data_IF_983630731668
#
_entry.id   IF_983630731668
#
_cell.length_a   1.000
_cell.length_b   1.000
_cell.length_c   1.000
_cell.angle_alpha   90.00
_cell.angle_beta   90.00
_cell.angle_gamma   90.00
#
_symmetry.space_group_name_H-M   'P 1'
#
loop_
_entity.id
_entity.type
_entity.pdbx_description
1 polymer ?
#
# COMPACT_ATOMS: atom_id res chain seq x y z
N UNK A 1 -72.14 60.46 34.69
CA UNK A 1 -72.86 61.32 33.40
C UNK A 1 -73.32 59.86 32.60
N UNK A 2 -73.61 59.34 32.39
CA UNK A 2 -75.02 58.98 31.15
C UNK A 2 -74.17 58.43 29.92
N UNK A 3 -74.54 57.35 29.55
CA UNK A 3 -76.05 56.78 29.03
C UNK A 3 -75.50 56.07 27.81
N UNK A 4 -76.29 54.89 27.69
CA UNK A 4 -77.51 54.62 27.25
C UNK A 4 -76.55 54.00 25.69
N UNK A 5 -77.02 53.54 25.03
CA UNK A 5 -78.15 52.07 25.21
C UNK A 5 -77.87 51.28 24.10
N UNK A 6 -78.39 50.00 23.92
CA UNK A 6 -79.37 49.21 23.04
C UNK A 6 -79.19 49.63 21.59
N UNK A 7 -79.17 48.33 20.93
CA UNK A 7 -80.08 46.99 20.51
C UNK A 7 -80.12 46.56 19.70
N UNK A 8 -80.43 45.27 19.61
CA UNK A 8 -81.19 44.29 18.38
C UNK A 8 -81.05 44.19 16.97
N UNK A 9 -80.25 43.29 16.17
CA UNK A 9 -81.61 42.26 16.62
C UNK A 9 -81.01 41.13 15.64
N UNK A 10 -81.02 39.71 15.56
CA UNK A 10 -81.98 38.66 15.01
C UNK A 10 -81.43 38.26 13.56
N UNK A 11 -80.66 36.95 13.59
CA UNK A 11 -81.13 35.54 12.97
C UNK A 11 -80.85 35.61 11.71
N UNK A 12 -81.21 34.29 11.12
CA UNK A 12 -79.96 33.28 10.69
C UNK A 12 -79.88 33.38 9.42
N UNK A 13 -79.20 32.88 8.84
CA UNK A 13 -79.42 32.02 7.23
C UNK A 13 -78.04 30.68 7.44
N UNK A 14 -78.92 29.75 6.86
CA UNK A 14 -78.12 28.75 6.76
C UNK A 14 -77.37 28.28 5.68
N UNK A 15 -76.36 27.56 5.81
CA UNK A 15 -75.97 26.57 4.87
C UNK A 15 -74.91 27.33 3.52
N UNK A 16 -74.28 26.85 3.95
CA UNK A 16 -73.59 25.59 2.57
C UNK A 16 -72.32 24.78 3.34
N UNK A 17 -72.58 23.41 3.30
CA UNK A 17 -71.10 22.94 3.43
C UNK A 17 -70.00 22.76 2.12
N UNK A 18 -69.33 23.17 1.90
CA UNK A 18 -68.08 23.02 1.15
C UNK A 18 -67.26 21.88 1.95
N UNK A 19 -67.30 20.78 1.32
CA UNK A 19 -66.49 19.86 1.20
C UNK A 19 -65.35 19.76 1.24
N UNK A 20 -64.24 20.64 1.66
CA UNK A 20 -62.79 20.51 1.38
C UNK A 20 -62.09 19.08 1.35
N UNK A 21 -61.89 18.10 0.49
CA UNK A 21 -61.54 17.27 -0.22
C UNK A 21 -59.73 17.38 0.28
N UNK A 22 -59.64 16.79 1.38
CA UNK A 22 -58.23 17.10 1.64
C UNK A 22 -57.30 16.16 0.83
N UNK A 23 -56.80 16.34 0.08
CA UNK A 23 -55.56 15.76 -0.75
C UNK A 23 -54.47 15.36 0.03
N UNK A 24 -54.21 14.47 0.05
CA UNK A 24 -52.79 13.66 1.12
C UNK A 24 -52.07 13.89 -0.07
N UNK A 25 -51.17 14.70 -0.35
CA UNK A 25 -50.00 14.70 -1.09
C UNK A 25 -48.75 13.31 -0.50
N UNK A 26 -49.24 12.44 -1.26
CA UNK A 26 -48.17 11.44 -0.42
C UNK A 26 -46.75 11.66 -1.34
N UNK A 27 -45.51 12.45 -0.29
CA UNK A 27 -44.71 12.72 -0.62
C UNK A 27 -43.32 11.38 -0.88
N UNK A 28 -43.42 10.48 -2.16
CA UNK A 28 -42.67 9.40 -2.13
C UNK A 28 -41.28 9.76 -1.80
N UNK A 29 -40.45 9.63 -1.07
CA UNK A 29 -39.03 10.43 -0.36
C UNK A 29 -38.70 8.94 -1.84
N UNK A 30 -37.98 9.20 -2.46
CA UNK A 30 -36.83 8.02 -3.43
C UNK A 30 -35.74 8.01 -2.05
N UNK A 31 -35.73 7.70 -1.21
CA UNK A 31 -34.48 7.16 -0.58
C UNK A 31 -33.23 6.95 -2.24
N UNK A 32 -32.65 7.58 -2.55
CA UNK A 32 -31.81 7.13 -3.25
C UNK A 32 -30.42 6.78 -2.22
N UNK A 33 -30.33 5.25 -2.70
CA UNK A 33 -28.86 4.71 -2.05
C UNK A 33 -27.99 4.79 -2.76
N UNK A 34 -27.14 6.13 -2.39
CA UNK A 34 -25.63 5.88 -2.67
C UNK A 34 -24.99 4.72 -2.03
N UNK A 35 -24.94 3.90 -3.37
CA UNK A 35 -23.98 2.59 -3.76
C UNK A 35 -22.44 3.20 -3.10
N UNK A 36 -21.83 2.60 -1.87
CA UNK A 36 -20.51 2.67 -1.31
C UNK A 36 -20.21 2.80 -2.75
N UNK A 37 -19.24 4.14 -3.04
CA UNK A 37 -18.24 4.19 -4.32
C UNK A 37 -17.15 3.21 -3.18
N UNK A 38 -17.03 1.95 -3.37
CA UNK A 38 -15.63 0.99 -2.86
C UNK A 38 -14.23 1.81 -3.75
N UNK A 39 -13.70 2.89 -3.36
CA UNK A 39 -12.27 2.99 -3.75
C UNK A 39 -12.04 1.73 -4.11
N UNK A 40 -11.08 1.95 -4.71
CA UNK A 40 -9.67 0.15 -5.41
C UNK A 40 -9.18 0.54 -3.71
N UNK A 41 -8.98 -0.64 -2.91
CA UNK A 41 -8.50 -0.73 -2.13
C UNK A 41 -6.72 -0.61 -2.38
N UNK A 42 -5.96 0.71 -1.85
CA UNK A 42 -4.62 1.12 -2.42
C UNK A 42 -4.01 -0.06 -2.00
N UNK A 43 -3.25 -0.46 -2.77
CA UNK A 43 -2.25 -1.71 -3.10
C UNK A 43 -1.65 -1.78 -2.29
N UNK A 44 -1.67 -2.83 -1.22
CA UNK A 44 -0.69 -2.42 0.34
C UNK A 44 0.71 -3.01 -0.27
N UNK A 45 1.67 -2.38 -0.15
CA UNK A 45 3.21 -3.11 -0.10
C UNK A 45 2.93 -3.69 1.20
N UNK A 46 3.32 -4.95 0.96
CA UNK A 46 3.30 -5.64 2.54
C UNK A 46 4.68 -5.53 2.73
N UNK A 47 5.51 -4.85 2.21
CA UNK A 47 7.27 -4.76 3.30
C UNK A 47 7.36 -3.35 3.99
N UNK A 48 6.40 -1.89 3.37
CA UNK A 48 6.95 -1.12 3.45
C UNK A 48 6.87 -1.15 5.50
N UNK A 49 8.12 -0.45 5.42
CA UNK A 49 8.17 0.29 6.76
C UNK A 49 7.14 0.97 7.68
N UNK A 50 6.03 1.53 6.94
CA UNK A 50 5.09 1.82 6.72
C UNK A 50 3.59 1.59 7.38
N UNK A 51 3.42 0.11 7.11
CA UNK A 51 3.15 -1.15 7.02
C UNK A 51 3.34 -2.02 8.26
N UNK A 52 4.47 -1.88 8.89
CA UNK A 52 5.10 -2.80 9.83
C UNK A 52 5.77 -3.75 9.23
N UNK A 53 6.34 -3.62 8.18
CA UNK A 53 7.65 -4.05 7.43
C UNK A 53 9.04 -3.91 8.21
N UNK A 54 10.08 -4.62 8.59
CA UNK A 54 11.45 -4.53 9.26
C UNK A 54 12.56 -5.41 8.55
N UNK A 55 13.84 -4.73 8.05
CA UNK A 55 14.52 -5.19 7.64
C UNK A 55 15.01 -5.79 9.01
N UNK A 56 15.50 -6.74 9.30
CA UNK A 56 15.95 -7.78 10.77
C UNK A 56 17.34 -8.07 10.56
N UNK A 57 17.67 -8.36 9.25
CA UNK A 57 18.83 -8.75 8.83
C UNK A 57 19.83 -8.31 7.80
N UNK A 58 21.13 -7.55 7.80
CA UNK A 58 21.52 -7.96 6.36
C UNK A 58 23.27 -8.61 6.48
N UNK A 59 24.15 -8.50 5.20
CA UNK A 59 24.87 -9.06 5.65
C UNK A 59 26.37 -7.48 5.56
N UNK A 60 26.13 -6.92 4.90
CA UNK A 60 26.24 -5.26 5.02
C UNK A 60 25.86 -3.95 4.24
N UNK A 61 26.26 -2.77 4.84
CA UNK A 61 25.93 -1.40 4.55
C UNK A 61 27.10 -0.57 4.84
N UNK A 62 26.60 0.43 3.69
CA UNK A 62 27.45 1.50 3.67
C UNK A 62 27.00 2.71 4.94
N UNK A 63 26.09 2.28 5.26
CA UNK A 63 25.44 3.32 6.56
C UNK A 63 24.97 4.72 6.03
N UNK A 64 24.90 5.87 6.81
CA UNK A 64 24.34 7.06 6.47
C UNK A 64 22.95 7.11 5.70
N UNK A 65 23.01 7.59 4.39
CA UNK A 65 21.87 7.09 3.55
C UNK A 65 21.68 6.22 2.99
N UNK A 66 22.57 4.61 3.11
CA UNK A 66 22.13 3.83 2.25
C UNK A 66 22.41 2.81 3.25
N UNK A 67 21.45 2.83 4.53
CA UNK A 67 21.13 2.08 5.47
C UNK A 67 19.96 0.75 4.75
N UNK A 68 20.09 -0.38 5.20
CA UNK A 68 19.49 -1.25 4.82
C UNK A 68 17.76 -1.22 4.76
N UNK A 69 17.50 -0.36 6.06
CA UNK A 69 15.87 0.13 5.70
C UNK A 69 15.59 0.83 4.71
N UNK A 70 16.09 1.62 4.69
CA UNK A 70 15.81 2.42 2.79
C UNK A 70 15.15 2.07 1.61
N UNK A 71 15.41 0.48 1.82
CA UNK A 71 14.83 -0.56 0.85
C UNK A 71 13.07 -0.52 0.94
N UNK A 72 12.55 -0.40 2.32
CA UNK A 72 11.42 -0.42 2.42
C UNK A 72 10.84 1.15 2.84
N UNK A 73 11.40 2.16 3.26
CA UNK A 73 11.11 3.23 3.60
C UNK A 73 10.16 3.96 2.78
N UNK A 74 10.11 3.73 1.50
CA UNK A 74 9.44 3.68 0.47
C UNK A 74 9.37 5.64 0.17
N UNK A 75 10.66 6.03 0.40
CA UNK A 75 11.24 7.67 0.38
C UNK A 75 11.44 7.68 -1.35
N UNK A 76 11.55 8.96 -1.38
CA UNK A 76 11.29 9.41 -2.90
C UNK A 76 12.78 8.94 -3.69
N UNK A 77 13.31 8.45 -4.79
CA UNK A 77 14.53 8.09 -5.49
C UNK A 77 15.18 9.85 -5.60
N UNK A 78 16.57 9.41 -5.85
CA UNK A 78 17.51 8.48 -5.42
C UNK A 78 17.62 8.28 -3.90
N UNK A 79 17.23 7.21 -3.63
CA UNK A 79 17.31 6.80 -2.03
C UNK A 79 17.69 5.22 -2.09
N UNK A 80 18.25 4.53 -1.16
CA UNK A 80 18.27 3.06 -1.05
C UNK A 80 19.20 3.00 -0.45
N UNK A 81 19.64 1.48 -0.33
CA UNK A 81 20.69 0.77 0.37
C UNK A 81 21.62 0.57 -0.55
N UNK A 82 23.08 0.81 0.05
CA UNK A 82 24.02 -0.12 -0.77
C UNK A 82 24.84 -0.73 0.33
N UNK A 83 26.25 -2.02 0.04
CA UNK A 83 26.48 -2.69 0.60
C UNK A 83 27.84 -1.88 0.90
N UNK A 84 29.05 -2.40 1.81
CA UNK A 84 30.25 -1.49 2.66
C UNK A 84 31.11 -1.49 1.32
N UNK A 85 30.85 -2.75 0.79
CA UNK A 85 31.88 -3.01 -0.22
C UNK A 85 31.56 -3.64 -1.45
N UNK A 86 32.66 -4.68 -2.24
CA UNK A 86 31.66 -5.50 -3.13
C UNK A 86 31.65 -6.63 -2.95
N UNK A 87 32.03 -7.30 -2.15
CA UNK A 87 31.63 -8.81 -1.47
C UNK A 87 30.26 -9.27 -2.02
N UNK A 88 30.51 -10.29 -2.36
CA UNK A 88 29.52 -11.11 -2.84
C UNK A 88 29.23 -12.58 -2.38
N UNK A 89 28.07 -13.12 -2.28
CA UNK A 89 26.36 -12.66 -2.26
C UNK A 89 26.22 -11.55 -1.33
N UNK A 90 25.47 -10.82 -1.07
CA UNK A 90 25.10 -9.75 -0.40
C UNK A 90 23.65 -10.05 0.05
N UNK A 91 23.05 -10.62 1.66
CA UNK A 91 21.50 -11.07 1.81
C UNK A 91 21.24 -9.93 2.69
N UNK A 92 20.02 -9.31 2.29
CA UNK A 92 18.64 -8.37 3.07
C UNK A 92 17.35 -9.08 3.92
N UNK A 93 17.46 -9.50 4.77
CA UNK A 93 15.78 -10.16 5.05
C UNK A 93 15.13 -9.11 5.34
N UNK A 94 13.92 -9.24 5.46
CA UNK A 94 12.74 -8.24 5.61
C UNK A 94 11.76 -9.57 6.40
N UNK A 95 11.26 -8.94 7.48
CA UNK A 95 9.93 -9.60 8.68
C UNK A 95 8.69 -8.64 7.74
N UNK A 96 7.68 -9.53 7.30
CA UNK A 96 6.38 -8.97 7.10
C UNK A 96 5.79 -8.76 8.74
N UNK A 97 5.06 -7.89 8.92
CA UNK A 97 4.01 -7.82 10.03
C UNK A 97 3.26 -8.84 10.40
N UNK A 98 2.58 -9.42 9.19
CA UNK A 98 2.53 -11.02 9.66
C UNK A 98 2.69 -11.82 8.03
N UNK A 99 2.81 -13.03 8.82
CA UNK A 99 2.25 -13.82 7.61
C UNK A 99 1.14 -13.63 6.58
N UNK A 100 1.56 -13.82 5.18
CA UNK A 100 1.16 -12.81 4.08
C UNK A 100 1.25 -13.78 2.94
N UNK A 101 0.09 -13.69 1.75
CA UNK A 101 0.37 -14.31 0.79
C UNK A 101 0.77 -13.00 -0.65
N UNK A 102 1.65 -13.60 -1.70
CA UNK A 102 2.08 -12.46 -1.85
C UNK A 102 2.63 -13.58 -3.64
N UNK A 103 2.51 -12.20 -5.02
CA UNK A 103 2.82 -13.13 -5.81
C UNK A 103 3.25 -12.17 -7.23
N UNK A 104 3.12 -10.29 -6.15
CA UNK A 104 4.40 -9.52 -7.21
C UNK A 104 5.70 -9.12 -6.16
N UNK A 105 6.21 -8.34 -7.37
CA UNK A 105 7.69 -8.18 -6.33
C UNK A 105 7.84 -7.16 -7.86
N UNK A 106 8.53 -5.83 -7.22
CA UNK A 106 8.65 -4.81 -7.49
C UNK A 106 9.92 -4.32 -7.12
N UNK A 107 11.50 -4.28 -7.70
CA UNK A 107 12.59 -3.85 -7.68
C UNK A 107 12.43 -2.44 -8.34
N UNK A 108 13.37 -1.37 -7.75
CA UNK A 108 14.09 -0.01 -8.32
C UNK A 108 15.50 -0.14 -8.11
N UNK A 109 16.13 0.44 -9.16
CA UNK A 109 17.67 0.45 -9.34
C UNK A 109 18.26 1.79 -8.38
N UNK A 110 16.93 2.80 -8.58
CA UNK A 110 17.65 4.23 -8.96
C UNK A 110 17.83 4.74 -7.31
N UNK A 111 19.10 4.05 -6.86
CA UNK A 111 19.80 4.29 -5.36
C UNK A 111 20.24 5.64 -5.24
N UNK A 112 20.70 6.45 -6.36
CA UNK A 112 21.65 6.95 -6.54
C UNK A 112 23.37 7.17 -6.81
N UNK A 113 23.46 5.86 -6.73
CA UNK A 113 24.83 4.82 -6.80
C UNK A 113 25.06 4.84 -8.53
N UNK A 114 26.48 4.70 -8.83
CA UNK A 114 26.45 4.51 -9.93
C UNK A 114 25.95 3.30 -10.77
N UNK A 115 25.46 3.55 -11.78
CA UNK A 115 24.40 2.02 -12.47
C UNK A 115 25.30 0.69 -12.56
N UNK A 116 26.58 1.05 -12.64
CA UNK A 116 27.36 -0.59 -12.77
C UNK A 116 28.00 -0.85 -10.82
N UNK A 117 27.19 -0.48 -9.95
CA UNK A 117 27.14 -0.58 -8.42
C UNK A 117 25.41 -1.62 -8.40
N UNK A 118 24.73 -1.12 -9.50
CA UNK A 118 23.30 -1.76 -8.97
C UNK A 118 23.28 -3.04 -9.25
N UNK A 119 22.46 -3.44 -8.22
CA UNK A 119 21.94 -4.94 -8.65
C UNK A 119 21.78 -5.42 -9.17
N UNK A 120 22.09 -6.46 -9.96
CA UNK A 120 21.79 -7.32 -11.41
C UNK A 120 20.96 -8.52 -11.59
N UNK A 121 21.74 -9.56 -10.52
CA UNK A 121 21.14 -10.96 -10.16
C UNK A 121 20.52 -11.12 -8.44
N UNK A 122 19.63 -11.40 -8.59
CA UNK A 122 18.67 -11.63 -7.19
C UNK A 122 17.65 -12.67 -6.75
N UNK A 123 18.39 -13.74 -6.04
CA UNK A 123 17.39 -15.17 -5.89
C UNK A 123 16.85 -14.58 -4.45
N UNK A 124 15.35 -14.37 -4.52
CA UNK A 124 14.29 -14.61 -3.24
C UNK A 124 13.26 -15.36 -2.95
N UNK A 125 13.86 -15.34 -1.61
CA UNK A 125 12.90 -16.51 -0.86
C UNK A 125 11.97 -15.93 -0.14
N UNK A 126 11.06 -17.30 0.55
CA UNK A 126 10.63 -16.80 1.68
C UNK A 126 10.38 -18.04 2.85
N UNK A 127 10.19 -17.80 3.96
CA UNK A 127 10.00 -18.49 5.28
C UNK A 127 8.94 -18.14 6.21
N UNK A 128 8.24 -19.27 7.03
CA UNK A 128 7.63 -18.46 7.44
C UNK A 128 7.26 -20.70 8.80
N UNK A 129 7.68 -20.23 10.06
CA UNK A 129 8.41 -19.38 10.94
C UNK A 129 9.91 -18.99 10.56
N UNK A 130 10.58 -18.02 10.92
CA UNK A 130 11.81 -17.82 10.69
C UNK A 130 12.94 -19.22 11.04
N UNK A 131 13.70 -19.30 9.64
CA UNK A 131 14.12 -20.67 9.61
C UNK A 131 15.88 -20.72 10.43
N UNK A 132 16.34 -21.39 11.79
CA UNK A 132 17.39 -21.66 12.20
C UNK A 132 18.18 -22.34 11.42
N UNK A 133 17.42 -23.22 10.93
CA UNK A 133 18.94 -24.22 9.50
C UNK A 133 18.05 -24.59 8.61
N UNK A 134 18.43 -23.89 7.54
CA UNK A 134 17.65 -24.10 6.08
C UNK A 134 16.37 -23.75 6.54
N UNK A 135 15.60 -24.44 5.46
CA UNK A 135 13.81 -24.12 5.28
C UNK A 135 13.76 -22.75 4.88
N UNK A 136 14.94 -21.85 4.06
CA UNK A 136 14.06 -20.85 2.67
C UNK A 136 13.75 -21.78 1.55
N UNK A 137 12.76 -21.52 1.13
CA UNK A 137 11.51 -21.97 0.23
C UNK A 137 12.27 -20.87 -0.72
N UNK A 138 12.77 -21.35 -2.52
CA UNK A 138 13.36 -20.60 -3.34
C UNK A 138 11.55 -20.08 -3.91
N UNK A 139 11.20 -18.64 -3.85
CA UNK A 139 10.60 -18.02 -4.89
C UNK A 139 10.78 -17.87 -6.13
N UNK A 140 11.48 -17.23 -6.65
CA UNK A 140 12.19 -17.06 -7.98
C UNK A 140 13.78 -16.27 -7.89
N UNK A 141 14.44 -16.47 -9.00
CA UNK A 141 15.85 -15.82 -9.34
C UNK A 141 15.12 -14.78 -10.36
N UNK A 142 15.77 -13.58 -10.34
CA UNK A 142 15.33 -12.62 -11.58
C UNK A 142 16.74 -11.59 -11.85
N UNK A 143 16.61 -11.26 -12.89
CA UNK A 143 17.67 -10.68 -13.41
C UNK A 143 17.47 -8.89 -13.65
N UNK A 144 17.29 -8.00 -12.67
CA UNK A 144 17.24 -6.42 -13.31
C UNK A 144 17.85 -5.99 -14.22
N UNK A 145 16.98 -5.58 -14.95
CA UNK A 145 17.55 -4.64 -15.91
C UNK A 145 17.87 -3.28 -15.54
N UNK A 146 18.96 -2.56 -16.29
CA UNK A 146 20.09 -1.46 -16.12
C UNK A 146 19.31 -0.15 -15.76
N UNK A 147 18.35 0.35 -15.57
CA UNK A 147 16.71 1.02 -15.45
C UNK A 147 17.25 1.64 -14.26
N UNK A 148 15.93 2.79 -14.06
CA UNK A 148 15.65 3.29 -12.99
C UNK A 148 14.31 3.53 -12.52
N UNK A 149 13.61 2.98 -13.53
CA UNK A 149 11.90 2.50 -13.56
C UNK A 149 11.86 1.33 -12.98
N UNK A 150 10.48 1.62 -11.65
CA UNK A 150 10.06 0.07 -11.41
C UNK A 150 10.31 -1.04 -12.27
N UNK A 151 10.62 -2.04 -12.29
CA UNK A 151 10.60 -3.48 -12.40
C UNK A 151 9.98 -4.61 -11.99
N UNK A 152 8.99 -4.92 -12.68
CA UNK A 152 7.78 -5.64 -12.03
C UNK A 152 7.51 -7.25 -12.22
N UNK A 153 7.88 -8.00 -11.05
CA UNK A 153 7.88 -9.75 -11.85
C UNK A 153 6.69 -10.48 -11.06
N UNK A 154 6.01 -10.89 -11.96
CA UNK A 154 4.58 -11.99 -11.03
C UNK A 154 5.75 -12.77 -10.78
N UNK A 155 5.22 -14.01 -9.95
CA UNK A 155 5.29 -15.70 -9.49
C UNK A 155 4.23 -15.85 -8.91
N UNK A 156 4.50 -17.44 -8.79
CA UNK A 156 3.08 -17.77 -7.92
C UNK A 156 3.03 -17.64 -7.33
N UNK A 157 1.82 -17.30 -6.62
CA UNK A 157 1.43 -17.11 -5.48
C UNK A 157 2.13 -17.69 -4.11
N UNK A 158 2.50 -17.47 -3.01
CA UNK A 158 3.17 -17.93 -2.31
C UNK A 158 3.08 -17.07 -0.75
N UNK A 159 3.13 -18.47 0.23
CA UNK A 159 2.59 -17.44 1.61
C UNK A 159 4.35 -17.83 2.42
N UNK A 160 4.74 -16.16 3.04
CA UNK A 160 5.86 -16.55 4.06
C UNK A 160 5.51 -14.95 4.81
N UNK A 161 5.92 -14.89 5.84
CA UNK A 161 6.45 -14.04 7.01
C UNK A 161 7.90 -13.40 6.49
N UNK A 162 8.31 -14.12 6.34
CA UNK A 162 10.40 -13.37 6.11
C UNK A 162 10.34 -13.95 4.58
N UNK A 163 11.12 -12.28 3.85
CA UNK A 163 11.66 -12.44 2.78
C UNK A 163 12.94 -12.26 2.44
N UNK A 164 13.78 -13.31 1.87
CA UNK A 164 15.07 -13.08 1.93
C UNK A 164 15.40 -12.54 0.32
N UNK A 165 16.26 -11.54 0.51
CA UNK A 165 17.15 -11.35 -0.65
C UNK A 165 18.30 -11.93 -1.05
N UNK A 166 18.72 -12.47 -2.02
CA UNK A 166 20.44 -12.74 -2.10
C UNK A 166 20.75 -12.40 -3.60
N UNK A 167 21.55 -11.16 -3.47
CA UNK A 167 21.91 -10.13 -4.64
C UNK A 167 23.73 -11.16 -4.24
N UNK A 168 23.56 -11.63 -6.12
CA UNK A 168 24.81 -12.26 -6.36
C UNK A 168 25.43 -12.01 -7.47
N UNK A 169 24.91 -10.87 -7.75
CA UNK A 169 25.59 -9.94 -9.10
C UNK A 169 25.43 -8.39 -8.66
N UNK A 170 26.33 -7.58 -9.21
CA UNK A 170 26.14 -6.05 -9.79
C UNK A 170 25.74 -5.92 -11.13
N UNK A 171 26.02 -5.02 -11.69
CA UNK A 171 25.72 -4.44 -13.19
C UNK A 171 27.39 -4.71 -13.38
N UNK A 172 28.65 -4.37 -13.20
CA UNK A 172 29.51 -4.29 -13.30
C UNK A 172 30.63 -5.39 -12.25
N UNK A 173 31.29 -6.38 -12.96
CA UNK A 173 32.26 -7.04 -11.95
C UNK A 173 32.65 -6.72 -11.32
N UNK A 174 33.26 -5.53 -11.39
CA UNK A 174 34.38 -4.84 -10.81
C UNK A 174 33.65 -3.52 -9.75
N UNK A 175 32.63 -3.88 -9.15
CA UNK A 175 31.62 -3.14 -8.76
C UNK A 175 32.12 -2.96 -7.24
N UNK A 176 32.54 -1.52 -6.80
CA UNK A 176 33.45 -1.66 -5.59
C UNK A 176 32.27 -1.83 -4.52
N UNK A 177 30.91 -1.35 -4.84
CA UNK A 177 29.38 -1.80 -3.84
C UNK A 177 28.45 -2.28 -4.85
N UNK A 178 27.46 -3.19 -3.84
CA UNK A 178 26.40 -3.18 -5.12
C UNK A 178 25.36 -2.25 -3.94
N UNK A 179 24.01 -1.68 -5.21
CA UNK A 179 23.08 -1.27 -4.36
C UNK A 179 21.84 -1.14 -5.07
N UNK A 180 20.62 -1.36 -4.28
CA UNK A 180 19.47 -1.49 -4.53
C UNK A 180 18.36 -0.15 -4.12
N UNK A 181 17.84 0.55 -4.70
CA UNK A 181 16.88 1.88 -4.28
C UNK A 181 15.68 0.96 -3.52
N UNK A 182 15.14 0.25 -4.10
CA UNK A 182 13.43 -0.36 -3.52
C UNK A 182 13.44 -1.68 -3.66
N UNK A 183 12.50 -1.94 -2.49
CA UNK A 183 11.84 -3.63 -3.12
C UNK A 183 10.37 -3.01 -2.36
N UNK A 184 9.50 -3.91 -2.94
CA UNK A 184 8.27 -3.50 -3.01
C UNK A 184 7.45 -5.47 -3.03
N UNK A 185 6.65 -5.79 -2.63
CA UNK A 185 5.78 -6.91 -1.84
C UNK A 185 4.17 -6.58 -2.29
N UNK A 186 3.74 -7.57 -3.03
CA UNK A 186 1.89 -7.32 -2.77
C UNK A 186 1.29 -8.34 -3.42
N UNK A 187 0.24 -8.37 -3.02
CA UNK A 187 -0.71 -9.36 -3.51
C UNK A 187 -1.73 -8.65 -4.60
N UNK A 188 -1.47 -9.37 -5.85
CA UNK A 188 -2.48 -8.84 -6.86
C UNK A 188 -3.16 -10.02 -7.90
#
# INVERSE_FOLDING_TARGET
>A
MSTCAASRSDRPQLRTRSVVAAGVATLAMTAMWLAPVSMPAEERNLVAARNGGQVIKYTSERGGQWRAEKLIDEQATPSGWASADGSLPQEIIVRLPAPSRFNTLVFNLDSGAPDGEWARDVAIYTADPFPTMGGWKLVTTVSLARQTTDQTFTVTPTDGRFVRLLITAAHAPDAPRVSLARFKLFLR
#
